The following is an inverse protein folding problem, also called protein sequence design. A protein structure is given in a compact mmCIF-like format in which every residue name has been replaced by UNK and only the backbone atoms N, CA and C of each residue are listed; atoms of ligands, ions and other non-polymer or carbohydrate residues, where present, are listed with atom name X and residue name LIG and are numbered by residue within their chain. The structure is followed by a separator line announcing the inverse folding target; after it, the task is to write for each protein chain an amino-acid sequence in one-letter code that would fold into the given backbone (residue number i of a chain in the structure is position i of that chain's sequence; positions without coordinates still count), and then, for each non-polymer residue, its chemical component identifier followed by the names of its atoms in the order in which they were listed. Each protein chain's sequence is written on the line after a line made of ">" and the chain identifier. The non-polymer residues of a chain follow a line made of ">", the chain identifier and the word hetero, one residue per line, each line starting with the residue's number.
data_IF_452146518233
#
_entry.id   IF_452146518233
#
_cell.length_a   1.000
_cell.length_b   1.000
_cell.length_c   1.000
_cell.angle_alpha   90.00
_cell.angle_beta   90.00
_cell.angle_gamma   90.00
#
_symmetry.space_group_name_H-M   'P 1'
#
loop_
_entity.id
_entity.type
_entity.pdbx_description
1 polymer ?
#
# COMPACT_ATOMS: atom_id res chain seq x y z
N UNK A 1 -26.55 -23.41 -65.71
CA UNK A 1 -25.56 -22.36 -65.77
C UNK A 1 -26.10 -21.02 -65.40
N UNK A 2 -25.96 -20.41 -64.13
CA UNK A 2 -25.99 -18.99 -63.77
C UNK A 2 -24.82 -18.55 -62.85
N UNK A 3 -24.26 -17.70 -63.02
CA UNK A 3 -22.96 -17.10 -62.39
C UNK A 3 -23.88 -16.46 -61.18
N UNK A 4 -22.41 -16.79 -60.43
CA UNK A 4 -22.26 -15.41 -59.21
C UNK A 4 -20.96 -14.89 -58.50
N UNK A 5 -20.60 -13.71 -59.17
CA UNK A 5 -19.58 -12.59 -58.79
C UNK A 5 -20.08 -12.40 -57.22
N UNK A 6 -18.52 -12.84 -56.47
CA UNK A 6 -18.07 -12.32 -55.45
C UNK A 6 -17.40 -11.10 -55.07
N UNK A 7 -17.66 -9.69 -55.07
CA UNK A 7 -17.32 -8.76 -54.79
C UNK A 7 -15.93 -8.40 -53.16
N UNK A 8 -14.59 -8.44 -53.26
CA UNK A 8 -14.26 -8.26 -52.02
C UNK A 8 -14.77 -6.54 -51.34
N UNK A 9 -15.32 -6.67 -50.38
CA UNK A 9 -15.71 -5.19 -49.80
C UNK A 9 -14.21 -5.03 -48.95
N UNK A 10 -14.01 -4.10 -48.77
CA UNK A 10 -12.77 -3.35 -48.05
C UNK A 10 -13.10 -3.38 -46.93
N UNK A 11 -12.53 -3.92 -45.35
CA UNK A 11 -12.59 -4.43 -44.11
C UNK A 11 -12.98 -2.40 -43.71
N UNK A 12 -14.08 -2.11 -43.04
CA UNK A 12 -14.40 -1.01 -42.45
C UNK A 12 -13.49 -0.86 -41.27
N UNK A 13 -13.13 0.06 -40.83
CA UNK A 13 -12.60 0.80 -39.96
C UNK A 13 -13.00 0.60 -38.23
N UNK A 14 -12.91 -0.63 -38.30
CA UNK A 14 -13.98 -1.01 -36.72
C UNK A 14 -12.66 -1.91 -35.58
N UNK A 15 -11.37 -1.88 -35.72
CA UNK A 15 -10.34 -2.42 -35.35
C UNK A 15 -9.87 -1.43 -34.40
N UNK A 16 -10.35 -0.12 -33.84
CA UNK A 16 -10.50 0.74 -32.53
C UNK A 16 -11.29 0.54 -31.56
N UNK A 17 -11.89 -0.28 -31.18
CA UNK A 17 -12.53 -0.31 -29.71
C UNK A 17 -11.99 -1.52 -28.95
N UNK A 18 -10.78 -1.78 -28.70
CA UNK A 18 -10.01 -2.54 -27.44
C UNK A 18 -9.74 -1.50 -26.27
N UNK A 19 -10.34 -2.05 -24.99
CA UNK A 19 -9.67 -1.22 -23.64
C UNK A 19 -10.38 -0.25 -23.51
N UNK A 20 -11.37 -0.01 -23.30
CA UNK A 20 -12.62 0.98 -22.30
C UNK A 20 -13.34 0.02 -21.99
N UNK A 21 -13.39 -0.81 -21.02
CA UNK A 21 -13.88 -1.28 -19.98
C UNK A 21 -14.42 -0.83 -19.48
N UNK A 22 -15.68 -0.12 -19.13
CA UNK A 22 -16.47 1.14 -18.15
C UNK A 22 -15.96 0.58 -16.88
N UNK A 23 -15.14 1.81 -16.22
CA UNK A 23 -15.10 1.75 -14.46
C UNK A 23 -16.40 1.85 -14.10
N UNK A 24 -16.77 0.45 -13.04
CA UNK A 24 -18.18 0.52 -12.48
C UNK A 24 -18.61 1.29 -11.43
N UNK A 25 -19.70 1.70 -11.64
CA UNK A 25 -20.13 2.74 -10.82
C UNK A 25 -18.94 4.14 -10.24
N UNK A 26 -20.34 5.33 -10.76
CA UNK A 26 -19.27 6.36 -10.32
C UNK A 26 -18.46 6.66 -9.34
N UNK A 27 -17.20 6.69 -10.13
CA UNK A 27 -16.24 6.97 -9.25
C UNK A 27 -16.24 8.49 -7.87
N UNK A 28 -16.96 7.81 -6.62
CA UNK A 28 -17.20 8.64 -5.88
C UNK A 28 -15.57 9.78 -6.24
N UNK A 29 -15.84 10.99 -6.03
CA UNK A 29 -14.83 12.35 -6.16
C UNK A 29 -14.34 12.61 -4.59
N UNK A 30 -13.22 11.44 -4.89
CA UNK A 30 -12.35 10.93 -3.88
C UNK A 30 -10.92 12.19 -4.31
N UNK A 31 -9.88 13.23 -3.35
CA UNK A 31 -8.53 13.58 -3.36
C UNK A 31 -7.63 12.76 -4.37
N UNK A 32 -7.71 11.63 -3.68
CA UNK A 32 -6.75 10.62 -4.54
C UNK A 32 -7.44 10.30 -5.92
N UNK A 33 -8.48 10.21 -6.33
CA UNK A 33 -8.69 9.96 -7.84
C UNK A 33 -8.04 10.36 -9.03
N UNK A 34 -7.29 12.06 -9.01
CA UNK A 34 -6.63 12.33 -9.97
C UNK A 34 -4.75 11.36 -9.35
N UNK A 35 -4.75 10.66 -8.71
CA UNK A 35 -3.60 10.11 -9.20
C UNK A 35 -3.79 8.79 -9.33
N UNK A 36 -4.70 8.27 -9.20
CA UNK A 36 -5.11 6.92 -9.66
C UNK A 36 -5.27 6.53 -10.85
N UNK A 37 -6.03 7.85 -11.64
CA UNK A 37 -5.95 7.90 -12.95
C UNK A 37 -5.13 8.67 -13.67
N UNK A 38 -4.20 8.11 -13.17
CA UNK A 38 -2.57 9.33 -13.71
C UNK A 38 -2.67 10.01 -14.32
N UNK A 39 -3.29 11.48 -13.81
CA UNK A 39 -3.88 12.15 -14.38
C UNK A 39 -3.20 12.93 -15.61
N UNK A 40 -1.72 12.91 -15.01
CA UNK A 40 -0.48 14.23 -15.84
C UNK A 40 0.10 12.86 -16.31
N UNK A 41 0.15 11.72 -16.22
CA UNK A 41 1.28 11.12 -17.36
C UNK A 41 1.05 11.34 -19.23
N UNK A 42 2.07 10.92 -19.38
CA UNK A 42 2.01 11.14 -20.99
C UNK A 42 1.52 9.84 -21.09
N UNK A 43 0.99 9.76 -23.03
CA UNK A 43 0.59 8.23 -23.58
C UNK A 43 1.66 7.72 -23.35
N UNK A 44 3.12 8.19 -24.14
CA UNK A 44 4.25 7.56 -24.06
C UNK A 44 4.26 6.41 -22.77
N UNK A 45 4.31 7.59 -21.71
CA UNK A 45 4.36 6.81 -20.04
C UNK A 45 3.23 5.53 -20.11
N UNK A 46 2.22 5.86 -20.35
CA UNK A 46 1.28 5.25 -20.36
C UNK A 46 1.18 3.69 -21.29
N UNK A 47 2.15 3.78 -22.31
CA UNK A 47 1.89 2.75 -23.43
C UNK A 47 3.15 1.92 -22.39
N UNK A 48 4.28 2.73 -22.44
CA UNK A 48 5.47 1.60 -21.57
C UNK A 48 4.94 1.21 -20.10
N UNK A 49 4.00 1.21 -19.41
CA UNK A 49 3.41 0.35 -18.46
C UNK A 49 2.46 -0.99 -18.98
N UNK A 50 1.59 0.03 -19.83
CA UNK A 50 0.36 -0.81 -20.54
C UNK A 50 0.82 -2.68 -20.30
N UNK A 51 1.89 -3.08 -21.01
CA UNK A 51 2.20 -4.58 -21.55
C UNK A 51 2.40 -5.31 -20.63
N UNK A 52 3.73 -4.73 -19.44
CA UNK A 52 3.54 -5.08 -18.27
C UNK A 52 2.53 -4.85 -17.25
N UNK A 53 1.67 -4.18 -16.93
CA UNK A 53 0.54 -3.87 -16.08
C UNK A 53 -0.30 -5.42 -16.46
N UNK A 54 -0.56 -5.76 -17.76
CA UNK A 54 -0.99 -6.95 -18.23
C UNK A 54 -0.56 -8.19 -17.55
N UNK A 55 0.00 -8.36 -17.68
CA UNK A 55 1.05 -9.44 -17.21
C UNK A 55 1.12 -9.24 -15.44
N UNK A 56 1.66 -8.65 -14.88
CA UNK A 56 1.95 -7.99 -13.69
C UNK A 56 0.45 -8.36 -12.64
N UNK A 57 -0.59 -7.79 -13.53
CA UNK A 57 -1.86 -7.69 -12.87
C UNK A 57 -2.33 -9.30 -12.92
N UNK A 58 -2.59 -9.60 -13.85
CA UNK A 58 -2.09 -11.21 -14.22
C UNK A 58 -2.25 -12.14 -13.28
N UNK A 59 -0.75 -11.76 -13.17
CA UNK A 59 -0.02 -12.76 -11.73
C UNK A 59 -0.27 -12.64 -10.37
N UNK A 60 -0.73 -11.08 -10.40
CA UNK A 60 -1.53 -10.91 -8.82
C UNK A 60 -2.23 -11.62 -8.72
N UNK A 61 -3.43 -11.52 -9.84
CA UNK A 61 -4.63 -11.88 -9.65
C UNK A 61 -4.80 -13.69 -9.10
N UNK A 62 -4.00 -14.17 -10.44
CA UNK A 62 -3.48 -15.27 -9.80
C UNK A 62 -3.26 -15.48 -8.43
N UNK A 63 -2.58 -15.10 -7.67
CA UNK A 63 -2.50 -15.11 -6.35
C UNK A 63 -3.55 -15.06 -5.20
N UNK A 64 -4.27 -14.52 -5.47
CA UNK A 64 -5.21 -13.92 -5.05
C UNK A 64 -6.36 -15.06 -4.57
N UNK A 65 -6.94 -15.57 -3.39
CA UNK A 65 -7.43 -16.61 -3.39
C UNK A 65 -9.29 -16.59 -3.49
N UNK A 66 -9.89 -17.17 -4.39
CA UNK A 66 -11.30 -17.36 -4.29
C UNK A 66 -12.19 -16.78 -3.74
N UNK A 67 -11.97 -17.12 -2.02
CA UNK A 67 -12.77 -16.70 -1.35
C UNK A 67 -12.74 -15.16 -1.29
N UNK A 68 -12.02 -14.78 -1.58
CA UNK A 68 -11.96 -12.68 -1.87
C UNK A 68 -12.87 -12.70 -3.17
N UNK A 69 -12.91 -13.39 -4.06
CA UNK A 69 -14.10 -13.29 -5.63
C UNK A 69 -15.39 -12.58 -5.04
N UNK A 70 -16.01 -13.12 -3.58
CA UNK A 70 -17.42 -12.85 -3.62
C UNK A 70 -17.05 -12.17 -2.49
N UNK A 71 -16.46 -11.60 -1.61
CA UNK A 71 -16.65 -10.54 -0.81
C UNK A 71 -16.06 -9.27 -0.65
N UNK A 72 -15.19 -8.83 -1.67
CA UNK A 72 -14.37 -7.51 -1.91
C UNK A 72 -13.28 -7.03 -2.73
N UNK A 73 -12.90 -8.89 -3.72
CA UNK A 73 -11.95 -8.14 -4.36
C UNK A 73 -11.63 -7.05 -5.84
N UNK A 74 -12.68 -6.61 -5.74
CA UNK A 74 -12.79 -5.12 -6.82
C UNK A 74 -11.93 -4.18 -5.82
N UNK A 75 -12.35 -3.84 -4.47
CA UNK A 75 -11.94 -3.02 -3.62
C UNK A 75 -10.33 -3.35 -3.48
N UNK A 76 -10.08 -4.73 -3.36
CA UNK A 76 -8.60 -5.12 -2.88
C UNK A 76 -7.60 -4.48 -4.26
N UNK A 77 -7.75 -5.70 -5.50
CA UNK A 77 -7.07 -5.32 -6.81
C UNK A 77 -7.42 -3.60 -7.10
N UNK A 78 -8.14 -3.19 -6.83
CA UNK A 78 -8.62 -1.63 -7.25
C UNK A 78 -7.33 -0.83 -6.33
N UNK A 79 -7.45 -1.28 -4.71
CA UNK A 79 -6.87 -0.73 -4.22
C UNK A 79 -4.92 -1.00 -4.21
N UNK A 80 -4.59 -2.20 -5.01
CA UNK A 80 -3.46 -2.90 -5.30
C UNK A 80 -2.59 -1.90 -6.60
N UNK A 81 -4.04 -1.44 -7.20
CA UNK A 81 -3.31 -1.45 -8.82
C UNK A 81 -3.21 0.55 -8.43
N UNK A 82 -4.34 0.92 -7.40
CA UNK A 82 -4.25 2.41 -6.75
C UNK A 82 -3.17 2.67 -6.16
N UNK A 83 -2.39 2.29 -5.75
CA UNK A 83 -0.95 2.36 -4.87
C UNK A 83 0.24 2.38 -5.98
N UNK A 84 -0.13 1.53 -6.81
CA UNK A 84 0.52 1.52 -7.96
C UNK A 84 0.80 2.21 -8.95
N UNK A 85 -0.51 3.30 -8.70
CA UNK A 85 -0.57 4.22 -9.72
C UNK A 85 -0.49 5.72 -9.16
N UNK A 86 -0.57 5.74 -7.55
CA UNK A 86 -0.01 6.81 -6.68
C UNK A 86 1.72 6.59 -7.07
N UNK A 87 2.17 5.56 -6.88
CA UNK A 87 3.70 5.44 -6.93
C UNK A 87 4.33 6.49 -8.33
N UNK A 88 4.04 5.73 -9.10
CA UNK A 88 3.71 6.45 -10.80
C UNK A 88 3.64 7.68 -10.91
N UNK A 89 2.57 8.01 -10.36
CA UNK A 89 2.15 9.47 -10.17
C UNK A 89 3.13 10.74 -9.55
N UNK A 90 4.24 9.77 -8.31
CA UNK A 90 5.18 10.74 -7.69
C UNK A 90 6.34 10.50 -8.64
N UNK A 91 6.35 9.69 -9.77
CA UNK A 91 7.39 9.27 -10.53
C UNK A 91 8.77 8.30 -9.93
N UNK A 92 7.91 7.47 -9.39
CA UNK A 92 8.93 6.42 -8.46
C UNK A 92 8.95 5.67 -9.87
N UNK A 93 10.58 5.09 -9.42
CA UNK A 93 11.27 4.21 -10.11
C UNK A 93 10.60 2.66 -10.33
N UNK A 94 10.04 1.63 -11.41
CA UNK A 94 9.91 0.55 -11.41
C UNK A 94 9.40 0.07 -10.37
N UNK A 95 10.63 -0.37 -9.87
CA UNK A 95 10.90 -1.31 -8.35
C UNK A 95 9.89 -1.31 -7.08
N UNK A 96 9.49 0.59 -7.37
CA UNK A 96 8.77 1.09 -6.04
C UNK A 96 7.16 0.72 -6.92
N UNK A 97 7.00 0.97 -8.01
CA UNK A 97 5.77 0.37 -8.56
C UNK A 97 5.26 -1.19 -8.24
N UNK A 98 6.17 -1.85 -8.46
CA UNK A 98 6.07 -3.38 -8.70
C UNK A 98 5.93 -3.61 -6.97
N UNK A 99 6.92 -2.97 -6.21
CA UNK A 99 6.58 -3.53 -4.68
C UNK A 99 5.18 -2.95 -4.00
N UNK A 100 4.97 -1.79 -4.74
CA UNK A 100 3.44 -1.53 -4.38
C UNK A 100 2.16 -2.13 -5.07
N UNK A 101 2.44 -3.40 -6.18
CA UNK A 101 1.21 -3.89 -6.96
C UNK A 101 0.98 -5.47 -5.72
N UNK A 102 2.50 -5.20 -5.06
CA UNK A 102 2.48 -7.03 -4.09
C UNK A 102 2.71 -6.59 -2.75
N UNK A 103 2.50 -5.16 -2.41
CA UNK A 103 3.24 -4.86 -0.72
C UNK A 103 2.09 -5.64 -0.18
N UNK A 104 0.85 -6.02 0.10
CA UNK A 104 0.23 -6.98 0.63
C UNK A 104 0.11 -8.46 0.62
N UNK A 105 0.71 -8.88 -0.15
CA UNK A 105 1.21 -10.30 -0.58
C UNK A 105 1.14 -11.11 0.44
N UNK A 106 1.98 -11.47 1.36
CA UNK A 106 2.01 -12.22 2.30
C UNK A 106 1.05 -11.92 3.52
N UNK A 107 0.25 -11.26 3.36
CA UNK A 107 -0.44 -10.40 4.54
C UNK A 107 0.48 -9.48 5.54
N UNK A 108 -0.52 -8.89 6.03
CA UNK A 108 -0.47 -7.41 6.35
C UNK A 108 -0.40 -7.06 7.83
N UNK A 109 -0.05 -6.24 8.91
CA UNK A 109 -0.77 -6.37 9.83
C UNK A 109 -2.34 -5.60 10.22
N UNK A 110 -2.40 -5.19 9.38
CA UNK A 110 -3.90 -4.56 8.69
C UNK A 110 -4.47 -5.33 8.00
N UNK A 111 -3.96 -6.43 7.25
CA UNK A 111 -4.92 -6.95 6.09
C UNK A 111 -4.59 -8.57 6.83
N UNK A 112 -5.14 -9.72 7.21
CA UNK A 112 -5.04 -10.84 7.19
C UNK A 112 -6.02 -11.86 6.13
N UNK A 113 -6.87 -11.26 5.50
CA UNK A 113 -7.80 -11.69 4.39
C UNK A 113 -7.20 -12.80 3.55
N UNK A 114 -6.11 -12.62 3.62
CA UNK A 114 -5.09 -13.39 2.29
C UNK A 114 -3.70 -13.26 2.86
N UNK A 115 -2.90 -14.31 2.81
CA UNK A 115 -1.05 -14.64 2.36
C UNK A 115 -1.06 -15.47 1.51
N UNK A 116 -0.14 -15.40 0.55
CA UNK A 116 0.92 -16.54 0.00
C UNK A 116 1.58 -16.88 0.96
N UNK A 117 2.05 -18.25 0.93
CA UNK A 117 2.55 -18.86 1.78
C UNK A 117 4.15 -18.22 1.53
N UNK A 118 5.38 -17.80 2.22
CA UNK A 118 6.48 -17.02 2.22
C UNK A 118 7.48 -18.29 1.60
N UNK A 119 7.44 -19.56 1.18
CA UNK A 119 7.92 -20.33 0.75
C UNK A 119 8.10 -19.71 -1.15
N UNK A 120 6.95 -19.07 -1.26
CA UNK A 120 6.89 -18.38 -2.86
C UNK A 120 7.65 -17.02 -3.16
N UNK A 121 8.41 -17.11 -1.77
CA UNK A 121 9.05 -15.33 -2.24
C UNK A 121 10.23 -15.64 -3.08
N UNK A 122 10.77 -16.29 -3.77
CA UNK A 122 11.90 -16.57 -4.54
C UNK A 122 11.32 -16.68 -6.00
N UNK A 123 9.63 -17.12 -5.95
CA UNK A 123 9.14 -17.39 -7.44
C UNK A 123 8.33 -15.10 -7.52
N UNK A 124 8.24 -14.76 -6.27
CA UNK A 124 7.85 -13.07 -6.60
C UNK A 124 9.16 -12.53 -6.33
N UNK A 125 10.20 -13.02 -6.08
CA UNK A 125 11.39 -11.94 -6.21
C UNK A 125 11.83 -12.45 -8.01
N UNK A 126 11.85 -13.24 -8.83
CA UNK A 126 11.97 -13.00 -9.94
C UNK A 126 10.70 -12.69 -10.79
N UNK A 127 9.74 -12.46 -10.61
CA UNK A 127 8.68 -11.97 -11.47
C UNK A 127 8.60 -10.31 -11.28
N UNK A 128 9.20 -9.81 -9.72
CA UNK A 128 8.88 -8.40 -9.62
C UNK A 128 10.08 -7.56 -9.55
N UNK A 129 11.34 -8.48 -9.21
CA UNK A 129 12.65 -8.39 -8.99
C UNK A 129 12.87 -8.01 -7.33
N UNK A 130 14.14 -8.65 -7.06
CA UNK A 130 14.74 -8.83 -5.74
C UNK A 130 14.24 -7.37 -4.70
N UNK A 131 14.58 -6.22 -5.14
CA UNK A 131 14.36 -5.17 -4.53
C UNK A 131 13.40 -4.81 -4.05
N UNK A 132 11.98 -4.88 -4.92
CA UNK A 132 10.67 -5.26 -5.11
C UNK A 132 10.10 -5.74 -4.06
N UNK A 133 10.21 -7.28 -4.45
CA UNK A 133 10.11 -8.19 -3.26
C UNK A 133 10.64 -7.86 -1.78
N UNK A 134 11.57 -7.18 -1.68
CA UNK A 134 11.92 -7.00 -0.67
C UNK A 134 11.59 -6.03 0.43
N UNK A 135 10.86 -4.97 -0.45
CA UNK A 135 9.76 -3.81 0.48
C UNK A 135 8.43 -4.40 0.36
N UNK A 136 8.27 -5.56 -0.20
CA UNK A 136 6.80 -5.82 -0.31
C UNK A 136 6.75 -6.98 1.30
N UNK A 137 7.76 -7.57 0.86
CA UNK A 137 8.16 -8.40 2.12
C UNK A 137 8.43 -7.87 3.51
N UNK A 138 9.06 -6.76 3.78
CA UNK A 138 8.89 -5.82 4.74
C UNK A 138 7.69 -5.34 5.58
N UNK A 139 6.51 -4.98 4.24
CA UNK A 139 5.59 -4.12 4.55
C UNK A 139 4.62 -5.29 5.42
N UNK A 140 4.76 -6.91 4.67
CA UNK A 140 3.81 -7.66 5.07
C UNK A 140 4.46 -8.33 6.69
N UNK A 141 5.89 -8.07 7.34
CA UNK A 141 6.45 -8.60 8.04
C UNK A 141 5.91 -7.70 9.13
N UNK A 142 6.52 -6.32 9.16
CA UNK A 142 6.77 -5.24 9.78
C UNK A 142 5.48 -5.18 10.92
N UNK A 143 5.71 -4.88 12.06
CA UNK A 143 5.02 -4.18 13.54
C UNK A 143 5.39 -2.67 13.06
N UNK A 144 4.05 -1.90 12.37
CA UNK A 144 3.67 -0.53 12.22
C UNK A 144 4.25 0.50 13.12
N UNK A 145 4.15 -0.05 14.68
CA UNK A 145 4.78 0.74 15.62
C UNK A 145 6.32 0.99 15.73
N UNK A 146 6.61 -0.33 14.93
CA UNK A 146 8.43 -0.70 15.28
C UNK A 146 8.55 0.48 14.07
N UNK A 147 8.17 0.82 12.93
CA UNK A 147 8.35 1.57 12.15
C UNK A 147 8.01 3.30 12.47
N UNK A 148 6.75 3.67 13.38
CA UNK A 148 6.85 4.75 13.98
C UNK A 148 7.43 4.93 14.61
N UNK A 149 8.49 4.53 15.72
CA UNK A 149 9.49 4.67 16.64
C UNK A 149 10.50 4.92 15.80
N UNK A 150 11.25 4.61 14.21
CA UNK A 150 12.11 5.26 13.93
C UNK A 150 11.95 6.81 13.26
N UNK A 151 10.60 6.85 12.93
CA UNK A 151 10.69 8.45 12.34
C UNK A 151 9.90 9.40 12.85
N UNK A 152 9.36 9.35 14.28
CA UNK A 152 9.58 9.62 15.53
C UNK A 152 10.65 10.26 16.28
N UNK A 153 11.32 9.21 16.31
CA UNK A 153 12.74 9.73 16.99
C UNK A 153 13.47 10.79 16.31
N UNK A 154 14.26 11.54 17.67
CA UNK A 154 14.70 12.93 17.23
C UNK A 154 16.01 13.07 16.00
N UNK A 155 16.31 11.80 16.11
CA UNK A 155 17.87 11.67 14.73
C UNK A 155 17.12 11.37 13.74
N UNK A 156 15.50 11.60 13.26
CA UNK A 156 15.08 10.98 12.14
C UNK A 156 15.02 11.96 11.23
N UNK A 157 15.69 13.42 10.90
CA UNK A 157 15.94 14.27 10.55
C UNK A 157 17.87 14.19 10.43
N UNK A 158 18.24 13.74 10.76
CA UNK A 158 19.77 13.47 11.33
C UNK A 158 20.33 12.10 10.75
N UNK A 159 20.55 12.67 9.55
CA UNK A 159 21.55 11.32 8.46
C UNK A 159 22.85 11.08 8.89
N UNK A 160 23.28 12.12 9.76
CA UNK A 160 25.23 11.81 10.38
C UNK A 160 24.57 10.58 11.40
N UNK A 161 23.66 10.56 12.14
CA UNK A 161 23.65 9.04 12.71
C UNK A 161 23.50 8.02 12.35
N UNK A 162 23.46 7.88 10.96
CA UNK A 162 23.23 6.95 10.42
C UNK A 162 24.05 6.20 9.03
N UNK A 163 24.85 7.04 8.68
CA UNK A 163 25.91 7.18 7.85
C UNK A 163 27.11 5.46 7.68
N UNK A 164 26.65 4.75 9.08
CA UNK A 164 27.07 3.62 9.30
C UNK A 164 26.11 2.38 9.46
N UNK A 165 24.90 2.67 10.00
CA UNK A 165 24.24 1.78 10.20
C UNK A 165 22.99 2.22 10.10
N UNK A 166 22.00 1.64 8.84
CA UNK A 166 20.33 2.09 8.85
C UNK A 166 19.75 1.86 9.96
N UNK A 167 18.32 2.35 10.15
CA UNK A 167 17.33 1.63 11.17
C UNK A 167 17.04 0.21 10.93
N UNK A 168 16.76 -0.86 12.01
CA UNK A 168 15.90 -1.66 11.88
C UNK A 168 14.38 -1.30 12.01
N UNK A 169 13.67 -2.35 11.84
CA UNK A 169 12.28 -2.66 12.11
C UNK A 169 12.22 -3.58 13.13
N UNK A 170 11.30 -4.07 13.79
CA UNK A 170 10.81 -5.33 14.04
C UNK A 170 9.10 -6.38 13.44
N UNK A 171 9.22 -7.48 13.12
CA UNK A 171 8.36 -8.09 12.72
C UNK A 171 7.37 -7.93 13.96
N UNK A 172 5.78 -8.54 12.90
CA UNK A 172 4.95 -8.16 14.28
C UNK A 172 5.21 -9.87 15.32
N UNK A 173 4.83 -9.40 16.13
CA UNK A 173 4.85 -9.86 17.53
C UNK A 173 4.17 -11.59 17.45
N UNK A 174 3.22 -11.73 16.84
CA UNK A 174 2.61 -13.44 16.16
C UNK A 174 3.55 -14.15 14.95
N UNK A 175 4.04 -13.45 14.37
CA UNK A 175 5.52 -13.68 13.72
C UNK A 175 6.85 -14.19 14.37
N UNK A 176 6.95 -14.35 15.70
CA UNK A 176 8.34 -14.35 16.52
C UNK A 176 8.94 -12.91 16.41
N UNK A 177 8.35 -11.69 16.08
CA UNK A 177 9.13 -10.47 16.84
C UNK A 177 10.67 -10.29 15.95
N UNK A 178 11.10 -10.86 15.19
CA UNK A 178 12.10 -10.61 14.67
C UNK A 178 12.84 -9.76 14.44
N UNK A 179 14.28 -9.19 14.43
CA UNK A 179 14.79 -7.91 13.69
C UNK A 179 14.88 -7.79 12.43
N UNK A 180 13.75 -6.98 11.55
CA UNK A 180 13.75 -6.65 10.10
C UNK A 180 15.93 -5.93 9.91
N UNK A 181 16.40 -6.11 10.12
CA UNK A 181 17.46 -4.95 9.11
C UNK A 181 16.97 -4.31 7.90
N UNK A 182 17.74 -2.79 7.84
CA UNK A 182 17.41 -1.96 6.82
C UNK A 182 19.41 -2.48 6.23
N UNK A 183 19.09 -2.24 4.83
CA UNK A 183 20.25 -2.11 4.31
C UNK A 183 20.83 -1.29 4.33
N UNK A 184 20.29 -0.04 4.00
CA UNK A 184 20.49 1.34 3.42
C UNK A 184 19.46 2.45 4.36
N UNK A 185 20.05 3.71 4.30
CA UNK A 185 18.87 4.83 4.57
C UNK A 185 17.67 4.92 3.52
N UNK A 186 18.23 4.63 1.91
CA UNK A 186 16.97 4.83 1.04
C UNK A 186 16.21 3.37 1.11
N UNK A 187 16.33 2.71 1.69
CA UNK A 187 15.54 1.53 1.70
C UNK A 187 14.45 1.72 2.78
N UNK A 188 15.07 2.55 3.45
CA UNK A 188 14.16 3.12 5.04
C UNK A 188 12.93 4.23 4.03
N UNK A 189 13.65 5.32 3.49
CA UNK A 189 12.94 6.14 2.83
C UNK A 189 11.74 5.71 1.57
N UNK A 190 12.25 4.66 1.02
CA UNK A 190 11.13 3.74 -0.08
C UNK A 190 10.15 2.96 0.84
N UNK A 191 10.19 2.30 1.85
CA UNK A 191 9.73 1.70 2.70
C UNK A 191 8.45 3.14 3.33
N UNK A 192 9.39 4.26 3.49
CA UNK A 192 8.37 4.98 4.30
C UNK A 192 7.04 5.85 3.07
N UNK A 193 7.60 5.94 1.83
CA UNK A 193 6.65 6.34 0.80
C UNK A 193 5.85 5.13 0.00
N UNK A 194 6.58 3.77 0.76
CA UNK A 194 5.33 2.94 0.23
C UNK A 194 4.02 2.74 1.30
N UNK A 195 4.63 3.08 2.33
CA UNK A 195 3.54 3.28 3.23
C UNK A 195 2.70 4.47 3.55
N UNK A 196 3.32 5.70 2.78
CA UNK A 196 2.69 6.99 3.21
C UNK A 196 1.41 6.27 1.95
N UNK A 197 1.65 6.36 0.41
CA UNK A 197 1.12 5.79 -0.63
C UNK A 197 0.23 5.02 -0.60
N UNK A 198 0.15 3.55 0.22
CA UNK A 198 -1.04 2.88 0.61
C UNK A 198 -2.16 3.71 1.50
N UNK A 199 -2.01 4.49 2.40
CA UNK A 199 -2.63 4.96 3.51
C UNK A 199 -3.21 6.06 3.08
N UNK A 200 -2.65 6.70 1.66
CA UNK A 200 -3.36 7.54 1.37
C UNK A 200 -4.09 7.80 -0.03
N UNK A 201 -3.97 6.30 -0.53
CA UNK A 201 -4.99 5.85 -1.86
C UNK A 201 -6.09 5.65 -0.93
N UNK A 202 -6.32 5.24 0.47
CA UNK A 202 -7.49 4.88 1.00
C UNK A 202 -8.55 5.28 1.57
N UNK A 203 -7.53 6.40 2.59
CA UNK A 203 -7.79 7.30 3.87
C UNK A 203 -9.36 7.52 4.00
N UNK A 204 -9.74 8.23 2.53
CA UNK A 204 -10.82 8.66 2.36
C UNK A 204 -11.93 7.72 1.91
N UNK A 205 -11.47 6.58 1.38
CA UNK A 205 -12.79 5.58 1.08
C UNK A 205 -13.21 4.98 2.09
N UNK A 206 -11.94 4.92 3.24
CA UNK A 206 -12.35 3.93 4.56
C UNK A 206 -12.64 5.38 5.37
N UNK A 207 -12.85 6.46 5.61
CA UNK A 207 -13.44 7.14 6.19
C UNK A 207 -14.91 7.28 5.77
N UNK A 208 -15.22 6.81 4.58
CA UNK A 208 -16.92 6.97 4.71
C UNK A 208 -17.90 5.32 4.86
N UNK A 209 -17.24 4.72 5.48
CA UNK A 209 -18.24 3.82 5.61
C UNK A 209 -17.39 3.25 7.13
N UNK A 210 -18.63 2.45 7.73
CA UNK A 210 -17.93 1.87 9.12
C UNK A 210 -17.29 0.68 9.01
N UNK A 211 -16.45 0.22 9.76
CA UNK A 211 -15.95 -1.17 9.40
C UNK A 211 -15.88 -1.98 10.90
N UNK A 212 -16.48 -3.51 10.64
CA UNK A 212 -16.06 -4.38 11.70
C UNK A 212 -15.14 -4.44 12.35
N UNK A 213 -14.63 -5.03 13.46
CA UNK A 213 -13.64 -5.51 13.88
C UNK A 213 -13.50 -7.09 13.08
N UNK A 214 -12.02 -7.41 12.58
CA UNK A 214 -11.67 -8.53 12.35
C UNK A 214 -12.23 -9.65 13.09
N UNK A 215 -12.05 -9.43 14.51
CA UNK A 215 -11.79 -10.15 15.83
C UNK A 215 -12.69 -9.94 16.58
N UNK A 216 -13.53 -10.43 17.51
CA UNK A 216 -14.41 -9.90 18.58
C UNK A 216 -15.53 -8.71 18.01
N UNK A 217 -16.26 -8.38 18.55
CA UNK A 217 -17.28 -7.44 19.13
C UNK A 217 -16.99 -6.25 18.44
N UNK A 218 -17.62 -5.14 18.18
CA UNK A 218 -17.52 -3.68 17.71
C UNK A 218 -16.92 -3.35 16.31
N UNK A 219 -16.91 -2.00 16.05
CA UNK A 219 -16.43 -1.21 15.31
C UNK A 219 -14.45 -1.11 15.11
N UNK A 220 -14.04 -1.44 13.79
CA UNK A 220 -12.59 -0.89 13.95
C UNK A 220 -12.43 0.47 13.67
N UNK A 221 -13.22 0.80 12.94
CA UNK A 221 -13.72 2.68 13.00
C UNK A 221 -14.91 2.77 12.79
N UNK A 222 -15.40 3.80 13.30
CA UNK A 222 -16.59 4.60 13.25
C UNK A 222 -16.76 5.37 12.05
N UNK A 223 -17.88 5.78 11.62
CA UNK A 223 -17.48 6.84 11.06
C UNK A 223 -16.70 8.36 10.16
N UNK A 224 -16.28 8.18 9.66
CA UNK A 224 -15.41 9.30 9.46
C UNK A 224 -14.15 8.80 10.36
N UNK A 225 -13.51 8.47 11.64
CA UNK A 225 -12.53 8.11 12.41
C UNK A 225 -11.09 7.28 11.59
N UNK A 226 -11.67 6.82 10.68
CA UNK A 226 -10.29 6.27 10.04
C UNK A 226 -9.13 7.21 9.38
N UNK A 227 -9.20 8.76 9.31
CA UNK A 227 -8.50 9.77 9.58
C UNK A 227 -7.45 9.63 10.38
N UNK A 228 -7.69 8.95 11.28
CA UNK A 228 -7.15 9.41 13.13
C UNK A 228 -6.02 8.34 13.21
N UNK A 229 -6.46 7.06 12.33
CA UNK A 229 -5.18 6.16 12.41
C UNK A 229 -4.08 6.04 11.91
N UNK A 230 -3.47 6.25 12.77
CA UNK A 230 -1.37 6.87 12.84
C UNK A 230 -1.19 7.82 12.31
N UNK A 231 -2.07 9.05 12.19
CA UNK A 231 -2.06 9.83 11.28
C UNK A 231 -1.17 10.98 11.57
N UNK A 232 -0.21 11.19 12.92
CA UNK A 232 0.88 11.72 13.76
C UNK A 232 1.80 11.13 12.52
N UNK A 233 2.07 9.60 12.58
CA UNK A 233 3.11 8.74 11.69
C UNK A 233 2.58 9.46 10.23
N UNK A 234 1.91 9.35 9.71
CA UNK A 234 1.30 9.73 8.30
C UNK A 234 1.77 11.29 8.10
N UNK A 235 1.87 11.78 8.52
CA UNK A 235 2.46 13.31 9.04
C UNK A 235 4.02 13.64 8.83
N UNK A 236 4.36 12.73 9.62
CA UNK A 236 5.66 12.70 10.08
C UNK A 236 6.29 12.15 8.84
N UNK A 237 6.00 11.04 8.06
CA UNK A 237 5.86 10.55 6.96
C UNK A 237 6.40 11.22 5.48
N UNK A 238 5.60 12.31 5.76
CA UNK A 238 5.32 13.19 4.52
C UNK A 238 6.24 14.71 4.61
N UNK A 239 6.33 14.89 5.93
CA UNK A 239 7.65 15.62 6.08
C UNK A 239 9.08 15.31 5.85
N UNK A 240 9.06 13.80 6.42
CA UNK A 240 10.78 13.36 6.15
C UNK A 240 10.84 12.92 4.62
N UNK A 241 9.61 12.81 3.63
CA UNK A 241 9.96 12.63 2.29
C UNK A 241 10.34 13.69 1.95
N UNK A 242 9.62 14.96 2.39
CA UNK A 242 9.12 16.10 1.59
C UNK A 242 10.74 16.99 1.98
N UNK A 243 11.74 16.99 2.97
CA UNK A 243 12.99 17.19 3.43
C UNK A 243 14.16 16.03 2.67
N UNK A 244 13.72 14.71 2.51
CA UNK A 244 15.06 13.78 2.28
C UNK A 244 15.02 12.71 1.44
N UNK A 245 13.26 12.53 1.32
CA UNK A 245 13.07 12.07 0.00
C UNK A 245 13.54 11.84 -1.11
N UNK A 246 13.68 10.66 -1.69
CA UNK A 246 13.99 10.85 -3.05
C UNK A 246 13.60 11.40 -4.14
N UNK A 247 14.45 11.93 -5.18
CA UNK A 247 13.89 12.99 -6.02
C UNK A 247 12.53 13.24 -6.81
N UNK A 248 11.66 11.47 -6.93
CA UNK A 248 10.66 11.70 -7.41
C UNK A 248 9.59 11.95 -6.47
N UNK A 249 9.72 11.05 -5.12
CA UNK A 249 8.90 11.42 -4.10
C UNK A 249 8.59 12.97 -3.08
N UNK A 250 10.01 13.46 -3.29
CA UNK A 250 10.28 14.61 -2.38
C UNK A 250 9.15 15.66 -2.20
N UNK A 251 8.72 15.89 -3.34
CA UNK A 251 7.50 17.40 -3.90
C UNK A 251 6.49 16.47 -3.63
N UNK A 252 6.11 15.49 -4.14
CA UNK A 252 4.91 14.92 -5.04
C UNK A 252 4.71 14.40 -3.44
N UNK A 253 5.04 13.55 -2.65
CA UNK A 253 4.42 13.07 -1.18
C UNK A 253 3.76 13.70 -0.65
N UNK A 254 4.58 14.61 -0.19
CA UNK A 254 4.33 15.64 0.75
C UNK A 254 2.67 16.30 -0.13
N UNK A 255 2.74 16.86 -1.21
CA UNK A 255 1.77 17.42 -1.74
C UNK A 255 0.57 16.64 -1.77
N UNK A 256 0.87 15.15 -2.22
CA UNK A 256 -0.74 14.34 -2.03
C UNK A 256 -1.12 14.15 -1.00
N UNK A 257 -0.32 14.10 0.43
CA UNK A 257 -0.43 14.52 1.51
C UNK A 257 -1.35 15.71 1.73
N UNK A 258 -0.99 16.74 1.79
CA UNK A 258 -1.76 17.68 2.06
C UNK A 258 -3.19 18.15 1.14
N UNK A 259 -2.78 17.62 -0.17
CA UNK A 259 -4.24 17.33 -0.87
C UNK A 259 -5.51 16.42 -0.21
N UNK A 260 -5.05 15.94 0.29
CA UNK A 260 -6.43 13.99 0.92
C UNK A 260 -5.92 15.01 2.24
N UNK A 261 -5.40 15.55 3.36
CA UNK A 261 -5.64 15.71 4.20
C UNK A 261 -6.64 16.96 4.43
N UNK A 262 -6.36 18.07 3.29
CA UNK A 262 -7.55 19.16 3.20
C UNK A 262 -9.55 19.22 3.31
N UNK A 263 -9.30 17.60 2.94
CA UNK A 263 -10.53 16.96 3.03
C UNK A 263 -10.89 16.26 3.89
N UNK A 264 -9.88 16.16 5.39
CA UNK A 264 -10.50 15.95 6.51
C UNK A 264 -11.35 16.55 7.55
N UNK A 265 -12.42 16.04 7.56
CA UNK A 265 -13.89 16.96 8.29
C UNK A 265 -13.34 16.68 9.99
N UNK A 266 -13.50 18.25 10.19
CA UNK A 266 -13.30 18.38 11.55
C UNK A 266 -13.73 17.63 12.66
N UNK A 267 -14.86 17.01 12.87
CA UNK A 267 -15.01 15.91 13.84
C UNK A 267 -13.76 14.62 14.06
N UNK A 268 -12.97 14.74 12.52
CA UNK A 268 -12.67 13.48 12.76
C UNK A 268 -10.92 13.97 13.16
N UNK A 269 -10.53 15.17 13.80
CA UNK A 269 -9.08 15.99 13.91
C UNK A 269 -8.86 15.74 15.67
N UNK A 270 -9.83 15.46 16.78
CA UNK A 270 -9.76 15.21 17.66
C UNK A 270 -9.27 13.80 17.76
N UNK A 271 -9.82 12.58 16.99
CA UNK A 271 -9.66 11.36 17.26
C UNK A 271 -7.95 10.86 16.47
N UNK A 272 -7.47 10.17 17.63
CA UNK A 272 -5.92 9.15 16.97
C UNK A 272 -6.09 7.81 17.25
N UNK A 273 -5.90 7.13 16.36
CA UNK A 273 -5.07 5.87 16.96
C UNK A 273 -4.12 5.48 16.38
N UNK A 274 -3.01 5.41 17.53
CA UNK A 274 -1.99 5.68 16.95
C UNK A 274 -1.10 4.04 16.63
N UNK A 275 -1.90 2.97 16.84
CA UNK A 275 -1.40 1.47 16.69
C UNK A 275 -2.42 0.96 15.93
N UNK A 276 -2.24 0.04 14.82
CA UNK A 276 -3.04 -1.16 14.25
C UNK A 276 -3.35 -1.60 15.50
N UNK A 277 -4.84 -1.78 15.21
CA UNK A 277 -5.55 -2.94 16.01
C UNK A 277 -5.23 -4.35 15.74
N UNK A 278 -5.22 -5.49 16.50
CA UNK A 278 -4.95 -7.11 16.07
C UNK A 278 -6.04 -7.22 15.51
N UNK A 279 -5.35 -7.94 14.16
CA UNK A 279 -6.40 -8.58 13.49
C UNK A 279 -6.73 -9.75 13.31
N UNK A 280 -6.30 -10.26 14.07
CA UNK A 280 -6.06 -11.93 14.27
C UNK A 280 -6.56 -12.21 15.55
N UNK A 281 -6.93 -13.22 16.08
CA UNK A 281 -6.64 -14.03 17.11
C UNK A 281 -4.96 -14.27 17.95
N UNK A 282 -4.45 -14.67 17.03
CA UNK A 282 -2.72 -14.42 17.00
C UNK A 282 -2.28 -13.19 17.48
N UNK A 283 -2.55 -12.09 16.80
CA UNK A 283 -2.22 -11.06 17.24
C UNK A 283 -2.43 -10.14 18.64
N UNK A 284 -3.70 -10.73 19.04
CA UNK A 284 -4.55 -10.44 20.27
C UNK A 284 -3.56 -11.18 21.21
N UNK A 285 -2.94 -12.06 21.39
CA UNK A 285 -2.30 -13.47 22.16
C UNK A 285 -1.21 -12.56 22.36
N UNK A 286 -0.66 -12.42 20.92
CA UNK A 286 1.36 -11.98 20.97
C UNK A 286 0.94 -10.78 21.87
N UNK A 287 0.32 -9.90 21.39
CA UNK A 287 0.31 -8.49 22.05
C UNK A 287 -0.03 -8.36 23.96
N UNK A 288 -1.10 -9.42 24.16
CA UNK A 288 -0.99 -9.61 25.72
C UNK A 288 0.28 -10.18 26.15
N UNK A 289 0.32 -11.64 25.77
CA UNK A 289 1.63 -11.67 26.01
C UNK A 289 3.06 -10.91 26.32
N UNK A 290 3.37 -10.24 25.58
CA UNK A 290 4.02 -8.77 25.58
C UNK A 290 3.99 -7.79 26.17
N UNK A 291 2.76 -7.27 26.97
CA UNK A 291 2.25 -6.95 28.00
C UNK A 291 2.52 -6.85 29.43
N UNK A 292 2.36 -8.11 29.68
CA UNK A 292 2.45 -9.16 30.81
C UNK A 292 4.01 -9.18 30.68
N UNK A 293 4.73 -9.86 29.37
CA UNK A 293 5.96 -10.47 29.72
C UNK A 293 7.09 -9.17 30.08
N UNK A 294 6.91 -8.18 29.67
CA UNK A 294 7.71 -6.61 30.42
C UNK A 294 7.30 -6.43 31.47
N UNK A 295 6.48 -6.93 32.44
CA UNK A 295 5.55 -6.62 33.35
C UNK A 295 6.93 -7.43 34.59
N UNK A 296 7.74 -8.24 34.27
CA UNK A 296 8.81 -9.01 35.19
C UNK A 296 9.96 -8.20 35.24
N UNK A 297 9.92 -7.59 36.53
CA UNK A 297 10.96 -7.51 37.39
C UNK A 297 10.56 -5.89 38.46
N UNK A 298 9.56 -5.73 38.83
CA UNK A 298 9.33 -4.46 40.30
C UNK A 298 8.76 -5.74 40.91
N UNK A 299 9.12 -6.70 41.51
CA UNK A 299 8.81 -7.30 42.83
C UNK A 299 10.02 -6.91 43.53
N UNK A 300 9.77 -6.15 44.50
CA UNK A 300 10.79 -5.67 45.56
C UNK A 300 11.07 -7.22 46.84
#
# INVERSE_FOLDING_TARGET
>A
MLRMNTTLRPMSCAARRGAARALSKAAQDYAVTPYRLIAHASESQRAAWAERDLILHSEMRKHVPAALKHNGEEAFDHHLVGVQSVLRSWGAPEYMTNAALFHSIYGTEGFQGFALPLHHRPEIADLIGPRAERLAWIFCMVDRHSVDRTILAPWALDPSVYVHKPPSFFARPELGGFEIPLRTYDEWLDFLALSLADWLEQVEGTANKEVPLPVGEGLLWELGQAWGYRRHAYAKMAELLGERGPPWGRQNAPRMYAEIFAREPQSSRSFVQPLTPPMSQSAIDARNALKYAHMAYDVA
#
